data_IF_953272472136
#
_entry.id   IF_953272472136
#
_cell.length_a   1.000
_cell.length_b   1.000
_cell.length_c   1.000
_cell.angle_alpha   90.00
_cell.angle_beta   90.00
_cell.angle_gamma   90.00
#
_symmetry.space_group_name_H-M   'P 1'
#
loop_
_entity.id
_entity.type
_entity.pdbx_description
1 polymer ?
#
# COMPACT_ATOMS: atom_id res chain seq x y z
N UNK A 1 -0.62 -11.45 1.45
CA UNK A 1 -1.69 -12.19 1.16
C UNK A 1 -1.92 -11.64 -0.48
N UNK A 2 -2.07 -11.58 -1.90
CA UNK A 2 -2.50 -11.20 -2.68
C UNK A 2 -4.05 -11.54 -3.01
N UNK A 3 -5.15 -10.62 -2.59
CA UNK A 3 -6.32 -10.69 -2.47
C UNK A 3 -6.77 -10.20 -4.00
N UNK A 4 -6.13 -9.52 -5.13
CA UNK A 4 -6.90 -8.88 -6.12
C UNK A 4 -5.62 -8.61 -6.80
N UNK A 5 -5.21 -9.21 -7.67
CA UNK A 5 -4.40 -8.62 -9.16
C UNK A 5 -5.36 -8.29 -10.33
N UNK A 6 -5.43 -7.24 -10.93
CA UNK A 6 -6.09 -7.14 -12.22
C UNK A 6 -5.15 -6.10 -13.11
N UNK A 7 -5.30 -5.67 -14.61
CA UNK A 7 -4.89 -4.57 -15.21
C UNK A 7 -4.59 -3.24 -14.97
N UNK A 8 -5.47 -2.61 -13.87
CA UNK A 8 -5.81 -1.51 -13.21
C UNK A 8 -6.03 -1.28 -11.80
N UNK A 9 -6.19 -2.51 -10.82
CA UNK A 9 -6.27 -2.82 -9.64
C UNK A 9 -5.70 -3.80 -9.00
N UNK A 10 -4.94 -3.72 -7.83
CA UNK A 10 -4.22 -4.56 -6.99
C UNK A 10 -4.76 -4.35 -5.68
N UNK A 11 -4.85 -5.27 -4.55
CA UNK A 11 -5.34 -5.54 -3.48
C UNK A 11 -4.68 -6.73 -2.37
N UNK A 12 -3.97 -5.69 -1.61
CA UNK A 12 -2.98 -6.97 -0.37
C UNK A 12 -3.64 -7.09 1.17
N UNK A 13 -2.73 -7.69 1.38
CA UNK A 13 -3.09 -8.34 3.04
C UNK A 13 -1.70 -8.64 3.11
N UNK A 14 -1.54 -7.63 4.41
CA UNK A 14 0.07 -7.73 5.24
C UNK A 14 -0.31 -7.69 6.29
N UNK A 15 0.10 -9.40 6.66
CA UNK A 15 0.30 -9.81 7.61
C UNK A 15 1.82 -9.77 8.75
N UNK A 16 1.53 -9.42 9.93
CA UNK A 16 3.41 -9.53 10.64
C UNK A 16 3.87 -8.42 9.75
N UNK A 17 3.38 -7.34 9.72
CA UNK A 17 4.36 -5.93 8.94
C UNK A 17 5.01 -5.11 9.88
N UNK A 18 6.47 -5.95 10.12
CA UNK A 18 7.74 -5.07 11.23
C UNK A 18 7.46 -3.52 11.25
N UNK A 19 7.30 -3.12 10.33
CA UNK A 19 7.09 -1.19 10.46
C UNK A 19 5.71 -1.28 11.33
N UNK A 20 5.09 -1.48 10.56
CA UNK A 20 3.37 -0.93 11.44
C UNK A 20 3.40 -1.75 12.66
N UNK A 21 4.12 -2.90 13.18
CA UNK A 21 3.78 -3.67 14.69
C UNK A 21 4.65 -2.45 15.34
N UNK A 22 5.94 -2.09 15.08
CA UNK A 22 7.26 -1.12 15.62
C UNK A 22 6.39 0.40 15.72
N UNK A 23 5.08 0.59 15.05
CA UNK A 23 5.23 1.74 15.28
C UNK A 23 3.55 1.80 15.63
N UNK A 24 3.11 0.99 16.50
CA UNK A 24 1.74 0.59 17.20
C UNK A 24 1.12 1.94 18.15
N UNK A 25 0.19 2.65 17.94
CA UNK A 25 -0.42 3.47 18.47
C UNK A 25 0.67 4.96 18.34
N UNK A 26 1.50 5.11 17.86
CA UNK A 26 1.85 6.33 16.71
C UNK A 26 0.04 7.10 16.07
N UNK A 27 0.28 8.05 16.41
CA UNK A 27 -0.86 8.92 15.33
C UNK A 27 -0.29 8.98 14.46
N UNK A 28 -0.91 8.85 12.88
CA UNK A 28 -0.20 9.05 11.42
C UNK A 28 0.54 7.73 11.19
N UNK A 29 0.90 6.85 11.78
CA UNK A 29 1.49 5.81 11.26
C UNK A 29 0.75 4.72 10.39
N UNK A 30 1.46 4.80 9.14
CA UNK A 30 1.26 3.93 7.79
C UNK A 30 2.09 3.01 7.51
N UNK A 31 1.90 2.34 6.63
CA UNK A 31 2.87 1.64 5.62
C UNK A 31 3.39 2.43 4.57
N UNK A 32 4.73 3.28 5.10
CA UNK A 32 5.44 4.10 4.00
C UNK A 32 6.31 3.30 3.16
N UNK A 33 7.15 2.61 3.54
CA UNK A 33 8.27 1.44 2.86
C UNK A 33 7.46 0.59 2.35
N UNK A 34 6.24 -0.44 2.58
CA UNK A 34 6.33 -1.65 1.73
C UNK A 34 5.29 -0.71 0.62
N UNK A 35 4.35 0.59 0.79
CA UNK A 35 3.45 0.86 0.12
C UNK A 35 4.15 1.58 -0.85
N UNK A 36 5.46 2.41 -0.70
CA UNK A 36 6.13 2.61 -1.96
C UNK A 36 6.89 1.84 -2.97
N UNK A 37 7.56 0.52 -2.24
CA UNK A 37 8.27 -0.77 -3.19
C UNK A 37 7.34 -1.58 -3.72
N UNK A 38 5.63 -1.71 -3.39
CA UNK A 38 4.58 -2.31 -4.20
C UNK A 38 4.44 -1.23 -5.36
N UNK A 39 4.16 -0.09 -4.94
CA UNK A 39 3.86 0.97 -6.15
C UNK A 39 5.04 0.81 -7.54
N UNK A 40 6.31 0.32 -7.05
CA UNK A 40 7.20 0.08 -7.67
C UNK A 40 7.11 -0.80 -8.83
N UNK A 41 6.50 -1.81 -8.14
CA UNK A 41 6.70 -3.60 -8.56
C UNK A 41 5.42 -2.98 -9.77
N UNK A 42 4.24 -2.77 -9.22
CA UNK A 42 2.92 -2.54 -10.33
C UNK A 42 3.15 -1.36 -11.09
N UNK A 43 4.48 -0.25 -10.99
CA UNK A 43 4.27 0.73 -12.56
C UNK A 43 5.30 -0.53 -13.30
N UNK A 44 6.03 -1.21 -13.24
CA UNK A 44 6.24 -2.32 -13.98
C UNK A 44 6.17 -2.98 -14.42
N UNK A 45 4.38 -3.96 -13.63
CA UNK A 45 3.79 -4.93 -13.90
C UNK A 45 2.33 -4.22 -15.19
N UNK A 46 1.99 -2.99 -14.77
CA UNK A 46 1.07 -2.49 -15.91
C UNK A 46 1.80 -1.10 -16.61
N UNK A 47 3.14 -1.38 -17.12
CA UNK A 47 3.81 -0.45 -17.69
C UNK A 47 3.19 0.75 -18.00
N UNK A 48 3.33 0.86 -16.51
CA UNK A 48 3.01 2.85 -16.47
C UNK A 48 4.20 3.33 -15.44
N UNK A 49 4.03 4.47 -15.24
CA UNK A 49 5.09 5.51 -14.13
C UNK A 49 4.07 4.92 -13.00
N UNK A 50 5.00 5.57 -12.00
CA UNK A 50 4.70 5.05 -11.07
C UNK A 50 3.97 6.62 -10.27
N UNK A 51 3.99 7.69 -10.88
CA UNK A 51 2.75 8.41 -10.68
C UNK A 51 1.68 8.14 -10.89
N UNK A 52 1.18 7.08 -11.80
CA UNK A 52 -0.13 6.15 -12.33
C UNK A 52 -0.27 5.50 -11.17
N UNK A 53 0.34 5.33 -9.99
CA UNK A 53 0.10 4.46 -9.15
C UNK A 53 -0.85 5.07 -7.69
N UNK A 54 -2.11 4.79 -7.72
CA UNK A 54 -1.97 5.62 -6.36
C UNK A 54 -2.64 5.04 -5.26
N UNK A 55 -1.67 4.52 -4.51
CA UNK A 55 -1.96 3.66 -3.36
C UNK A 55 -3.39 4.68 -1.96
N UNK A 56 -3.89 3.79 -1.63
CA UNK A 56 -4.99 3.43 -0.51
C UNK A 56 -4.48 3.07 0.53
N UNK A 57 -4.80 2.65 1.55
CA UNK A 57 -4.31 2.03 3.22
C UNK A 57 -5.75 1.93 3.63
N UNK A 58 -6.61 1.42 3.69
CA UNK A 58 -7.97 0.98 4.62
C UNK A 58 -7.47 0.37 6.01
N UNK A 59 -6.64 -0.41 5.84
CA UNK A 59 -6.57 -1.09 7.26
C UNK A 59 -5.11 -1.13 7.92
N UNK A 60 -4.24 -1.13 9.11
CA UNK A 60 -3.29 -1.08 9.44
C UNK A 60 -2.92 -1.30 10.82
N UNK A 61 -2.08 -2.50 10.92
CA UNK A 61 -1.62 -2.85 12.21
C UNK A 61 -1.24 -1.47 13.24
N UNK A 62 -0.64 -0.66 12.24
CA UNK A 62 -0.35 0.37 13.74
C UNK A 62 -1.60 1.11 14.16
N UNK A 63 -2.82 1.03 13.59
CA UNK A 63 -3.72 1.63 13.76
C UNK A 63 -4.55 0.35 14.47
N UNK A 64 -3.82 -0.53 14.87
CA UNK A 64 -4.65 -1.38 16.21
C UNK A 64 -5.19 -2.43 15.03
N UNK A 65 -5.50 -2.41 13.58
CA UNK A 65 -6.05 -3.65 13.04
C UNK A 65 -5.59 -5.26 12.73
N UNK A 66 -6.11 -6.24 12.39
CA UNK A 66 -5.88 -7.76 12.88
C UNK A 66 -4.44 -7.54 11.39
N UNK A 67 -4.71 -7.00 10.38
CA UNK A 67 -3.42 -7.04 8.73
C UNK A 67 -3.70 -5.34 8.81
N UNK A 68 -2.49 -5.14 7.82
CA UNK A 68 -2.53 -3.61 6.89
C UNK A 68 -3.34 -4.13 5.74
N UNK A 69 -4.08 -3.45 5.02
CA UNK A 69 -4.85 -3.50 3.98
C UNK A 69 -4.55 -2.64 2.87
N UNK A 70 -3.17 -2.58 2.01
CA UNK A 70 -2.91 -1.92 0.81
C UNK A 70 -4.11 -1.99 -0.43
N UNK A 71 -4.30 -1.18 -1.20
CA UNK A 71 -5.11 -0.98 -2.69
C UNK A 71 -4.58 -0.19 -3.60
N UNK A 72 -4.03 -0.76 -4.28
CA UNK A 72 -3.83 0.05 -5.89
C UNK A 72 -4.67 0.03 -6.90
N UNK A 73 -4.72 1.38 -7.65
CA UNK A 73 -5.52 2.13 -8.33
C UNK A 73 -4.45 2.06 -9.57
N UNK A 74 -4.61 1.83 -11.28
CA UNK A 74 -3.69 2.79 -12.06
C UNK A 74 -4.42 3.82 -12.32
N UNK A 75 -4.56 5.00 -11.69
CA UNK A 75 -4.53 6.33 -12.22
C UNK A 75 -3.51 7.53 -11.73
N UNK A 76 -4.15 8.22 -12.41
CA UNK A 76 -3.24 9.56 -11.83
C UNK A 76 -2.93 9.98 -9.91
N UNK A 77 -1.82 10.14 -9.74
CA UNK A 77 -1.44 10.15 -8.40
C UNK A 77 -0.21 10.89 -8.40
N UNK A 78 -0.46 12.46 -7.63
CA UNK A 78 0.01 13.27 -7.41
C UNK A 78 0.42 13.10 -5.77
N UNK A 79 0.98 12.83 -5.26
CA UNK A 79 1.35 12.57 -3.66
C UNK A 79 1.65 14.37 -3.62
N UNK A 80 1.13 14.93 -2.42
CA UNK A 80 0.89 16.27 -2.13
C UNK A 80 2.48 16.32 -1.03
N UNK A 81 3.01 16.99 -1.69
CA UNK A 81 4.20 17.26 -1.30
C UNK A 81 4.31 18.47 -0.26
#
# INVERSE_FOLDING_TARGET
>A
EVVELTEDKAVFRIYDNIECMSLKGIEGAENSMLRGLIAGVLSGYWKTDVYHIKPAETKCIARGDPYCQLEYRKEKYEPLV
#
